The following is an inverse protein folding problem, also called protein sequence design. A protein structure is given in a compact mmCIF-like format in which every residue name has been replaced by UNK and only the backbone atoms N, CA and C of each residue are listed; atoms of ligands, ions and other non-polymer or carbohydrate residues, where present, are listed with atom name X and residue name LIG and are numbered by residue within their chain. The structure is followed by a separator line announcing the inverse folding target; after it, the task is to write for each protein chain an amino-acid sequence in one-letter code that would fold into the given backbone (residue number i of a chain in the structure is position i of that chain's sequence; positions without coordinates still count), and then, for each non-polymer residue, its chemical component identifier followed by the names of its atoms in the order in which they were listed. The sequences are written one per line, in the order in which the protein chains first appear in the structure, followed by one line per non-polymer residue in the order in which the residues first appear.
data_IF_829712975400
#
_entry.id   IF_829712975400
#
_cell.length_a   1.000
_cell.length_b   1.000
_cell.length_c   1.000
_cell.angle_alpha   90.00
_cell.angle_beta   90.00
_cell.angle_gamma   90.00
#
_symmetry.space_group_name_H-M   'P 1'
#
loop_
_entity.id
_entity.type
_entity.pdbx_description
1 polymer ?
#
# COMPACT_ATOMS: atom_id res chain seq x y z
N UNK A 1 0.37 -3.46 -0.11
CA UNK A 1 -1.47 -3.65 0.29
C UNK A 1 -1.38 -4.85 1.57
N UNK A 2 -1.83 -4.65 2.64
CA UNK A 2 -1.77 -5.75 3.66
C UNK A 2 -3.16 -5.89 3.96
N UNK A 3 -3.66 -7.08 4.12
CA UNK A 3 -5.25 -7.78 4.13
C UNK A 3 -5.24 -7.86 5.64
N UNK A 4 -6.32 -7.21 6.79
CA UNK A 4 -6.33 -7.38 8.33
C UNK A 4 -7.61 -7.88 8.55
N UNK A 5 -7.73 -9.23 9.36
CA UNK A 5 -8.61 -9.43 9.87
C UNK A 5 -8.98 -9.62 11.35
N UNK A 6 -9.57 -8.91 12.15
CA UNK A 6 -9.73 -9.20 13.50
C UNK A 6 -8.24 -8.57 14.75
N UNK A 7 -7.69 -7.53 13.38
CA UNK A 7 -6.20 -7.40 14.15
C UNK A 7 -5.01 -8.02 13.61
N UNK A 8 -5.33 -9.05 12.85
CA UNK A 8 -4.36 -9.79 12.73
C UNK A 8 -4.12 -9.72 11.04
N UNK A 9 -2.96 -9.79 10.76
CA UNK A 9 -3.06 -9.59 9.06
C UNK A 9 -2.91 -10.93 8.29
N UNK A 10 -3.57 -11.39 7.56
CA UNK A 10 -4.05 -12.77 6.73
C UNK A 10 -3.65 -12.54 5.54
N UNK A 11 -3.20 -11.57 4.92
CA UNK A 11 -2.49 -11.55 3.61
C UNK A 11 -1.67 -10.16 3.24
N UNK A 12 -0.75 -10.48 2.29
CA UNK A 12 -0.07 -9.26 2.07
C UNK A 12 0.33 -9.16 0.23
N UNK A 13 0.46 -8.11 -0.27
CA UNK A 13 0.33 -7.89 -1.58
C UNK A 13 1.00 -6.78 -1.66
N UNK A 14 2.65 -7.22 -2.81
CA UNK A 14 3.12 -5.83 -3.00
C UNK A 14 3.39 -5.59 -4.47
N UNK A 15 2.67 -4.89 -4.96
CA UNK A 15 2.36 -3.95 -6.49
C UNK A 15 3.88 -3.16 -6.67
N UNK A 16 4.05 -3.26 -7.97
CA UNK A 16 5.29 -2.39 -8.64
C UNK A 16 4.41 -1.39 -9.23
N UNK A 17 3.69 -0.57 -8.54
CA UNK A 17 3.04 0.24 -9.15
C UNK A 17 3.18 1.75 -7.80
N UNK A 18 3.12 2.88 -8.08
CA UNK A 18 3.51 3.97 -7.52
C UNK A 18 3.23 5.39 -8.01
N UNK A 19 3.02 6.21 -7.47
CA UNK A 19 2.64 7.46 -8.23
C UNK A 19 4.19 7.89 -9.00
N UNK A 20 5.04 8.32 -8.28
CA UNK A 20 6.25 8.23 -9.13
C UNK A 20 6.24 7.61 -10.26
N UNK A 21 7.18 6.00 -9.81
CA UNK A 21 6.53 5.46 -11.02
C UNK A 21 5.91 5.81 -12.06
N UNK A 22 4.72 5.54 -11.46
CA UNK A 22 3.86 5.59 -13.16
C UNK A 22 4.23 6.92 -14.16
N UNK A 23 4.30 8.07 -12.90
CA UNK A 23 4.57 9.56 -14.08
C UNK A 23 5.97 9.15 -14.53
N UNK A 24 7.25 8.31 -14.16
CA UNK A 24 8.22 8.53 -15.13
C UNK A 24 8.00 7.86 -16.13
N UNK A 25 7.29 6.55 -16.47
CA UNK A 25 6.68 5.52 -17.07
C UNK A 25 5.98 6.61 -18.24
N UNK A 26 5.13 7.48 -17.81
CA UNK A 26 4.13 8.09 -19.08
C UNK A 26 4.38 9.83 -19.11
N UNK A 27 4.94 10.44 -18.30
CA UNK A 27 5.04 11.67 -18.74
C UNK A 27 5.55 12.43 -19.42
N UNK A 28 6.42 11.64 -20.87
CA UNK A 28 6.58 12.14 -22.10
C UNK A 28 5.49 12.15 -23.41
N UNK A 29 4.29 11.48 -23.05
CA UNK A 29 3.61 10.75 -24.01
C UNK A 29 2.32 10.90 -24.28
N UNK A 30 1.82 11.94 -23.52
CA UNK A 30 0.12 12.02 -24.12
C UNK A 30 -0.50 13.65 -23.75
N UNK A 31 -1.11 13.91 -25.33
CA UNK A 31 -1.50 15.01 -25.13
C UNK A 31 -2.64 15.53 -24.75
N UNK A 32 -3.23 14.82 -24.01
CA UNK A 32 -4.37 15.05 -23.11
C UNK A 32 -4.39 14.16 -22.01
N UNK A 33 -5.06 14.80 -21.03
CA UNK A 33 -5.36 14.52 -19.59
C UNK A 33 -6.24 13.02 -19.49
N UNK A 34 -7.15 13.18 -20.18
CA UNK A 34 -8.15 12.10 -20.78
C UNK A 34 -7.14 10.87 -21.12
N UNK A 35 -6.18 11.05 -21.96
CA UNK A 35 -5.63 10.09 -22.71
C UNK A 35 -4.98 9.56 -21.54
N UNK A 36 -4.12 10.06 -20.90
CA UNK A 36 -2.95 9.89 -19.88
C UNK A 36 -3.64 8.86 -18.81
N UNK A 37 -4.95 9.78 -18.05
CA UNK A 37 -6.03 8.61 -17.06
C UNK A 37 -6.33 7.39 -17.86
N UNK A 38 -6.52 7.16 -18.95
CA UNK A 38 -6.93 6.02 -19.20
C UNK A 38 -5.98 5.12 -19.99
N UNK A 39 -4.67 5.62 -20.04
CA UNK A 39 -3.08 4.45 -20.68
C UNK A 39 -3.07 3.97 -19.17
N UNK A 40 -3.08 4.67 -18.00
CA UNK A 40 -2.33 4.65 -16.41
C UNK A 40 -3.75 3.42 -16.22
N UNK A 41 -5.12 3.47 -16.56
CA UNK A 41 -6.17 2.74 -16.51
C UNK A 41 -5.77 1.55 -16.89
N UNK A 42 -5.21 1.22 -18.46
CA UNK A 42 -4.90 -0.38 -19.24
C UNK A 42 -3.88 -0.62 -18.64
N UNK A 43 -2.58 0.15 -18.29
CA UNK A 43 -1.08 -0.38 -17.43
C UNK A 43 -1.59 -0.80 -16.21
N UNK A 44 -2.61 -0.59 -15.31
CA UNK A 44 -2.82 -1.11 -13.89
C UNK A 44 -3.76 -2.54 -14.01
N UNK A 45 -4.51 -2.56 -15.41
CA UNK A 45 -5.34 -3.72 -15.17
C UNK A 45 -4.64 -4.71 -14.68
N UNK A 46 -3.79 -5.25 -14.98
CA UNK A 46 -3.12 -6.69 -14.71
C UNK A 46 -2.71 -6.76 -13.37
N UNK A 47 -2.47 -5.72 -13.04
CA UNK A 47 -2.19 -5.78 -11.33
C UNK A 47 -3.49 -6.47 -10.33
N UNK A 48 -4.39 -5.12 -10.65
CA UNK A 48 -5.68 -5.57 -10.68
C UNK A 48 -6.51 -6.64 -10.70
N UNK A 49 -6.57 -7.44 -12.11
CA UNK A 49 -7.05 -8.62 -12.23
C UNK A 49 -6.37 -9.37 -10.81
N UNK A 50 -5.05 -10.07 -10.66
CA UNK A 50 -4.31 -10.41 -10.26
C UNK A 50 -5.20 -10.02 -8.41
N UNK A 51 -4.85 -8.93 -7.76
CA UNK A 51 -5.68 -8.82 -6.57
C UNK A 51 -7.57 -8.99 -6.30
N UNK A 52 -7.81 -8.95 -7.71
CA UNK A 52 -9.23 -9.30 -7.60
C UNK A 52 -9.53 -10.72 -7.51
N UNK A 53 -8.67 -11.84 -7.73
CA UNK A 53 -8.56 -12.98 -8.01
C UNK A 53 -8.61 -13.70 -6.04
N UNK A 54 -7.70 -12.43 -5.78
CA UNK A 54 -6.70 -13.22 -4.33
C UNK A 54 -8.15 -12.36 -3.08
N UNK A 55 -8.59 -10.75 -3.53
CA UNK A 55 -9.67 -10.85 -2.46
C UNK A 55 -10.99 -11.15 -3.04
N UNK A 56 -11.22 -11.97 -2.71
CA UNK A 56 -12.81 -12.56 -3.31
C UNK A 56 -13.97 -11.81 -3.00
N UNK A 57 -13.26 -11.54 -1.44
CA UNK A 57 -15.07 -10.66 -0.65
C UNK A 57 -14.81 -9.04 -0.21
N UNK A 58 -15.04 -8.08 -0.39
CA UNK A 58 -15.34 -6.46 -0.20
C UNK A 58 -14.72 -6.79 0.99
N UNK A 59 -13.99 -5.88 1.08
CA UNK A 59 -13.43 -5.52 2.73
C UNK A 59 -13.97 -4.25 3.09
N UNK A 60 -14.13 -4.02 4.18
CA UNK A 60 -15.07 -3.33 5.33
C UNK A 60 -13.96 -1.55 5.30
N UNK A 61 -12.96 -1.80 5.49
CA UNK A 61 -12.34 -0.69 5.92
C UNK A 61 -11.29 -0.52 4.96
N UNK A 62 -10.65 0.71 4.43
CA UNK A 62 -9.40 1.21 3.63
C UNK A 62 -8.96 2.12 4.68
N UNK A 63 -7.79 1.93 4.98
CA UNK A 63 -6.64 2.58 5.59
C UNK A 63 -5.99 2.84 4.86
N UNK A 64 -5.13 4.01 4.57
CA UNK A 64 -3.96 4.83 3.45
C UNK A 64 -2.90 5.50 3.86
N UNK A 65 -1.47 5.41 3.80
CA UNK A 65 -0.45 5.93 4.42
C UNK A 65 -0.07 6.35 2.61
N UNK A 66 0.94 7.56 3.38
CA UNK A 66 1.96 7.93 2.23
C UNK A 66 2.03 9.24 1.95
N UNK A 67 3.17 9.94 1.29
CA UNK A 67 3.44 11.47 1.33
C UNK A 67 2.31 12.20 0.77
N UNK A 68 1.57 11.11 -0.70
CA UNK A 68 0.78 12.14 -1.31
C UNK A 68 -0.35 12.01 -0.83
N UNK A 69 -1.06 11.26 0.21
CA UNK A 69 -2.28 10.96 0.90
C UNK A 69 -2.51 12.09 1.43
N UNK A 70 -1.58 12.60 1.91
CA UNK A 70 -1.86 13.94 3.19
C UNK A 70 -2.02 15.23 2.06
N UNK A 71 -1.71 15.48 0.92
CA UNK A 71 -1.91 16.50 0.00
C UNK A 71 -3.47 16.12 0.09
N UNK A 72 -4.16 14.66 -0.62
CA UNK A 72 -4.93 14.37 -0.93
C UNK A 72 -6.03 14.63 0.10
N UNK A 73 -5.84 14.60 1.09
CA UNK A 73 -6.77 14.46 2.39
C UNK A 73 -7.20 16.23 2.62
N UNK A 74 -5.61 16.62 2.30
CA UNK A 74 -6.41 17.73 2.07
C UNK A 74 -7.26 18.47 1.11
N UNK A 75 -6.60 18.62 0.11
CA UNK A 75 -7.53 18.48 -0.92
C UNK A 75 -9.00 18.17 -1.28
N UNK A 76 -9.63 17.07 -0.46
CA UNK A 76 -11.01 16.54 0.35
C UNK A 76 -11.47 16.80 1.33
N UNK A 77 -10.76 17.87 2.22
CA UNK A 77 -11.08 18.70 3.55
C UNK A 77 -11.69 17.80 4.43
N UNK A 78 -10.33 16.33 4.70
CA UNK A 78 -10.63 15.76 5.37
C UNK A 78 -10.95 15.73 6.73
N UNK A 79 -11.48 15.08 7.47
CA UNK A 79 -11.77 15.46 9.25
C UNK A 79 -10.63 14.73 10.07
N UNK A 80 -9.03 15.98 10.46
CA UNK A 80 -8.28 15.52 11.37
C UNK A 80 -8.54 14.78 12.30
N UNK A 81 -7.71 14.02 13.25
CA UNK A 81 -7.54 13.50 14.52
C UNK A 81 -6.18 13.61 14.93
N UNK A 82 -5.65 12.99 15.58
CA UNK A 82 -4.17 12.97 16.32
C UNK A 82 -3.51 12.04 15.70
N UNK A 83 -4.39 10.65 15.73
CA UNK A 83 -3.53 9.73 15.03
C UNK A 83 -4.10 9.51 13.57
N UNK A 84 -5.14 9.53 13.08
CA UNK A 84 -5.70 9.84 12.08
C UNK A 84 -6.35 10.87 11.28
N UNK A 85 -6.55 10.50 9.99
CA UNK A 85 -7.44 11.15 9.27
C UNK A 85 -8.61 10.67 8.59
N UNK A 86 -9.77 11.40 8.50
CA UNK A 86 -11.20 10.39 7.84
C UNK A 86 -11.78 11.06 6.60
N UNK A 87 -11.51 10.80 5.33
CA UNK A 87 -12.02 11.45 4.22
C UNK A 87 -13.13 10.65 3.87
N UNK A 88 -14.04 11.28 3.66
CA UNK A 88 -14.99 10.84 2.68
C UNK A 88 -15.25 10.94 1.39
N UNK A 89 -15.50 9.53 1.14
CA UNK A 89 -15.27 8.76 -0.17
C UNK A 89 -16.05 9.52 -1.26
N UNK A 90 -17.05 10.10 -0.68
CA UNK A 90 -17.59 11.16 -1.83
C UNK A 90 -17.22 12.18 -2.08
N UNK A 91 -16.06 12.86 -1.37
CA UNK A 91 -15.44 13.79 -1.52
C UNK A 91 -13.94 13.48 -2.27
N UNK A 92 -13.59 12.21 -2.18
CA UNK A 92 -12.32 12.08 -3.06
C UNK A 92 -13.15 11.31 -4.09
N UNK A 93 -14.10 10.82 -4.53
CA UNK A 93 -14.52 10.97 -5.70
C UNK A 93 -14.76 11.96 -6.76
N UNK A 94 -15.43 12.79 -5.91
CA UNK A 94 -15.12 14.32 -6.74
C UNK A 94 -13.84 14.85 -7.19
N UNK A 95 -12.66 14.81 -6.22
CA UNK A 95 -12.07 15.17 -6.56
C UNK A 95 -11.32 14.69 -7.28
N UNK A 96 -11.31 13.05 -7.90
CA UNK A 96 -10.67 12.04 -8.71
C UNK A 96 -11.05 12.65 -10.07
N UNK A 97 -12.87 12.87 -10.18
CA UNK A 97 -13.31 13.49 -11.01
C UNK A 97 -13.07 14.81 -11.42
N UNK A 98 -12.89 15.46 -10.75
CA UNK A 98 -12.25 16.73 -10.89
C UNK A 98 -10.92 16.83 -11.91
N UNK A 99 -9.81 16.31 -11.43
CA UNK A 99 -8.53 16.05 -11.74
C UNK A 99 -8.73 15.25 -13.19
N UNK A 100 -9.14 14.20 -13.12
CA UNK A 100 -9.41 13.78 -14.74
C UNK A 100 -9.89 14.21 -15.50
N UNK A 101 -10.75 15.35 -15.17
CA UNK A 101 -11.19 16.12 -16.27
C UNK A 101 -10.24 17.68 -16.75
N UNK A 102 -9.94 18.38 -15.46
CA UNK A 102 -8.90 19.21 -15.57
C UNK A 102 -7.72 19.04 -16.06
N UNK A 103 -7.01 18.47 -15.39
CA UNK A 103 -5.34 17.88 -15.54
C UNK A 103 -5.14 18.44 -14.68
N UNK A 104 -3.74 18.47 -14.56
CA UNK A 104 -2.66 18.88 -13.41
C UNK A 104 -2.31 19.84 -13.26
N UNK A 105 -2.35 20.48 -14.19
CA UNK A 105 -1.98 22.23 -14.25
C UNK A 105 -3.51 23.09 -13.44
N UNK A 106 -4.72 22.56 -14.11
CA UNK A 106 -5.77 23.37 -13.66
C UNK A 106 -5.58 23.07 -11.77
N UNK A 107 -5.32 21.83 -11.56
CA UNK A 107 -5.12 21.12 -9.89
C UNK A 107 -3.98 21.92 -8.93
N UNK A 108 -3.16 22.58 -9.79
CA UNK A 108 -2.07 23.19 -9.11
C UNK A 108 -2.40 24.81 -8.83
N UNK A 109 -3.29 24.89 -9.87
CA UNK A 109 -3.17 26.24 -9.58
C UNK A 109 -4.32 26.86 -8.36
N UNK A 110 -5.44 25.58 -8.40
CA UNK A 110 -6.79 25.90 -8.11
C UNK A 110 -6.34 25.20 -6.10
N UNK A 111 -5.24 24.43 -6.02
CA UNK A 111 -4.79 24.57 -4.58
C UNK A 111 -3.43 24.31 -4.17
N UNK A 112 -2.96 25.57 -5.09
CA UNK A 112 -1.90 26.17 -4.92
C UNK A 112 -0.35 25.09 -4.13
N UNK A 113 -0.70 23.95 -4.84
CA UNK A 113 0.19 23.23 -4.94
C UNK A 113 1.39 23.00 -6.47
N UNK A 114 2.63 22.88 -5.93
CA UNK A 114 3.55 22.66 -6.97
C UNK A 114 3.00 21.37 -8.01
N UNK A 115 3.74 22.04 -9.09
CA UNK A 115 3.12 21.29 -10.57
C UNK A 115 3.89 20.01 -10.35
N UNK A 116 4.62 19.78 -10.03
CA UNK A 116 5.68 18.47 -10.12
C UNK A 116 5.41 17.70 -8.41
N UNK A 117 4.97 17.97 -7.61
CA UNK A 117 3.67 17.65 -6.43
C UNK A 117 2.64 16.71 -7.18
N UNK A 118 1.53 17.61 -7.91
CA UNK A 118 0.42 17.29 -8.59
C UNK A 118 0.46 16.31 -9.92
N UNK A 119 1.30 16.46 -10.36
CA UNK A 119 1.88 15.13 -11.16
C UNK A 119 1.96 13.62 -11.37
N UNK A 120 3.05 13.64 -9.83
CA UNK A 120 2.97 12.32 -8.72
C UNK A 120 1.24 11.93 -8.22
N UNK A 121 0.85 13.04 -8.00
CA UNK A 121 -0.76 12.90 -7.24
C UNK A 121 -2.17 11.95 -8.40
N UNK A 122 -1.82 12.70 -9.88
CA UNK A 122 -2.76 12.29 -10.47
C UNK A 122 -2.96 10.25 -10.53
N UNK A 123 -1.49 10.18 -10.93
CA UNK A 123 -1.50 8.57 -10.58
C UNK A 123 -1.92 8.01 -9.21
N UNK A 124 -1.69 8.44 -8.71
CA UNK A 124 -2.05 8.22 -6.79
C UNK A 124 -3.35 8.30 -6.48
N UNK A 125 -3.86 8.94 -7.42
CA UNK A 125 -5.61 9.41 -6.98
C UNK A 125 -5.88 8.16 -8.33
N UNK A 126 -5.74 7.73 -9.26
CA UNK A 126 -5.85 7.11 -10.08
C UNK A 126 -5.83 5.93 -9.37
N UNK A 127 -4.71 4.70 -8.79
CA UNK A 127 -4.63 3.59 -8.37
C UNK A 127 -5.19 3.62 -6.84
N UNK A 128 -5.48 4.44 -5.97
CA UNK A 128 -6.40 4.66 -5.07
C UNK A 128 -8.18 4.21 -5.32
N UNK A 129 -8.18 5.11 -6.47
CA UNK A 129 -9.63 5.06 -7.04
C UNK A 129 -9.68 3.47 -6.98
N UNK A 130 -8.85 2.89 -7.66
CA UNK A 130 -8.86 1.57 -8.01
C UNK A 130 -9.48 0.54 -7.00
N UNK A 131 -8.30 0.86 -6.05
CA UNK A 131 -8.19 0.24 -4.56
C UNK A 131 -9.55 0.19 -3.79
N UNK A 132 -10.58 1.55 -4.15
CA UNK A 132 -11.58 1.68 -3.33
C UNK A 132 -12.35 0.70 -3.78
N UNK A 133 -12.34 0.36 -4.73
CA UNK A 133 -13.19 -0.85 -5.43
C UNK A 133 -13.23 -2.06 -4.45
N UNK A 134 -12.45 -2.52 -3.92
CA UNK A 134 -12.68 -3.67 -2.92
C UNK A 134 -12.63 -3.12 -1.54
N UNK A 135 -13.48 -2.05 -1.33
CA UNK A 135 -13.91 -1.76 -0.26
C UNK A 135 -15.42 -1.38 -0.46
N UNK A 136 -16.49 -1.22 0.89
CA UNK A 136 -17.70 -1.10 0.86
C UNK A 136 -17.66 0.15 1.72
N UNK A 137 -17.12 0.63 2.58
CA UNK A 137 -17.18 1.91 3.49
C UNK A 137 -17.43 3.23 2.89
N UNK A 138 -17.87 4.50 3.30
CA UNK A 138 -17.86 5.35 2.91
C UNK A 138 -16.85 6.63 3.42
N UNK A 139 -16.21 5.58 4.21
CA UNK A 139 -15.35 6.65 4.50
C UNK A 139 -13.22 5.88 4.36
N UNK A 140 -12.85 7.02 4.16
CA UNK A 140 -11.08 6.19 3.96
C UNK A 140 -10.48 7.00 5.06
N UNK A 141 -10.33 5.75 6.39
CA UNK A 141 -9.18 6.09 6.77
C UNK A 141 -7.45 7.05 5.97
N UNK A 142 -7.32 7.60 6.74
CA UNK A 142 -5.57 8.38 6.46
C UNK A 142 -4.58 7.81 7.47
N UNK A 143 -3.63 7.16 7.57
CA UNK A 143 -3.23 7.62 8.79
C UNK A 143 -2.26 8.87 8.58
N UNK A 144 -1.77 9.24 9.66
CA UNK A 144 -1.10 10.45 9.75
C UNK A 144 0.72 10.31 10.31
N UNK A 145 0.95 8.85 10.30
CA UNK A 145 2.43 8.20 10.88
C UNK A 145 2.85 8.15 9.02
N UNK A 146 3.76 8.70 8.90
CA UNK A 146 4.92 8.39 8.16
C UNK A 146 6.13 7.38 8.63
N UNK A 147 6.35 7.10 7.26
CA UNK A 147 8.02 5.98 7.34
C UNK A 147 8.88 6.31 8.57
N UNK A 148 9.51 7.84 7.98
CA UNK A 148 10.32 8.61 9.15
C UNK A 148 9.90 8.17 10.17
N UNK A 149 8.87 8.60 10.91
CA UNK A 149 8.16 8.34 12.00
C UNK A 149 8.32 6.83 12.86
N UNK A 150 8.15 6.32 11.59
CA UNK A 150 8.31 4.49 12.67
C UNK A 150 9.35 4.23 12.41
N UNK A 151 10.75 4.61 11.75
CA UNK A 151 11.87 4.81 11.61
C UNK A 151 12.54 5.22 13.31
N UNK A 152 11.83 6.56 13.47
CA UNK A 152 12.53 7.16 14.80
C UNK A 152 11.63 6.77 15.69
N UNK A 153 10.50 5.95 15.57
CA UNK A 153 10.28 5.07 17.13
C UNK A 153 11.00 3.98 17.39
N UNK A 154 11.48 3.62 16.20
CA UNK A 154 12.18 1.97 16.48
C UNK A 154 13.58 2.62 17.29
N UNK A 155 13.94 3.48 16.55
CA UNK A 155 15.57 4.09 17.09
C UNK A 155 15.22 4.48 18.47
N UNK A 156 14.13 5.35 18.91
CA UNK A 156 14.01 5.68 20.62
C UNK A 156 13.56 5.08 21.42
N UNK A 157 12.52 3.96 20.89
CA UNK A 157 11.98 2.79 21.58
C UNK A 157 12.16 1.51 21.05
N UNK A 158 13.33 1.01 21.37
CA UNK A 158 13.42 -0.24 21.04
C UNK A 158 13.08 -1.19 21.64
N UNK A 159 12.79 -1.50 22.72
CA UNK A 159 11.74 -2.28 23.53
C UNK A 159 10.52 -2.59 22.65
N UNK A 160 9.55 -1.40 23.22
CA UNK A 160 8.82 -1.41 22.44
C UNK A 160 8.61 -1.48 20.79
N UNK A 161 9.19 -0.96 20.24
CA UNK A 161 9.53 -1.81 18.84
C UNK A 161 9.43 -3.29 18.56
N UNK A 162 10.24 -3.58 19.60
CA UNK A 162 10.87 -5.55 19.23
C UNK A 162 9.18 -5.82 18.98
N UNK A 163 8.13 -5.74 19.81
CA UNK A 163 6.65 -6.26 19.81
C UNK A 163 6.45 -6.16 18.49
N UNK A 164 6.81 -5.15 17.27
CA UNK A 164 5.98 -4.61 15.96
C UNK A 164 6.83 -5.78 15.01
N UNK A 165 8.46 -5.38 15.19
CA UNK A 165 9.52 -6.85 14.76
C UNK A 165 8.72 -7.92 15.38
N UNK A 166 8.31 -8.80 16.53
CA UNK A 166 8.23 -9.48 16.02
C UNK A 166 6.58 -10.33 15.65
N UNK A 167 5.66 -9.00 15.50
CA UNK A 167 4.60 -9.18 15.23
C UNK A 167 4.69 -9.64 13.17
N UNK A 168 5.33 -8.88 13.18
CA UNK A 168 6.20 -8.48 11.34
C UNK A 168 6.40 -9.96 11.18
N UNK A 169 7.49 -10.70 12.10
CA UNK A 169 8.41 -12.16 11.58
C UNK A 169 7.13 -13.23 11.77
N UNK A 170 5.83 -12.99 12.80
CA UNK A 170 5.42 -14.45 12.75
C UNK A 170 4.22 -14.09 11.41
N UNK A 171 4.18 -12.48 10.89
CA UNK A 171 3.08 -12.62 9.41
C UNK A 171 4.26 -13.13 8.63
N UNK A 172 5.05 -12.86 8.35
CA UNK A 172 5.77 -13.30 6.95
C UNK A 172 6.15 -14.62 7.14
N UNK A 173 6.37 -15.75 8.18
CA UNK A 173 5.45 -16.61 8.38
C UNK A 173 4.44 -17.01 7.89
N UNK A 174 3.33 -16.23 8.28
CA UNK A 174 2.09 -16.88 8.00
C UNK A 174 1.98 -16.17 6.38
N UNK A 175 2.46 -15.07 5.93
CA UNK A 175 2.06 -15.07 4.49
C UNK A 175 3.26 -16.17 3.56
N UNK A 176 4.25 -16.49 3.61
CA UNK A 176 4.77 -17.60 3.05
C UNK A 176 4.23 -19.20 3.28
N UNK A 177 3.04 -19.02 4.50
CA UNK A 177 2.66 -20.19 4.66
C UNK A 177 1.38 -20.36 3.47
N UNK A 178 0.97 -19.06 3.78
CA UNK A 178 -0.74 -19.09 2.80
C UNK A 178 0.01 -18.64 1.58
N UNK A 179 1.16 -18.36 0.92
CA UNK A 179 1.36 -18.65 -0.36
C UNK A 179 1.75 -20.13 -1.21
N UNK A 180 2.38 -20.55 -0.16
CA UNK A 180 2.38 -22.66 -0.11
C UNK A 180 1.28 -23.31 -0.61
N UNK A 181 0.29 -23.26 0.28
CA UNK A 181 -1.19 -23.40 0.26
C UNK A 181 -1.87 -23.67 -1.04
N UNK A 182 -1.94 -21.81 -1.30
CA UNK A 182 -2.24 -21.64 -2.53
C UNK A 182 -1.66 -22.03 -3.82
N UNK A 183 -0.78 -22.27 -3.86
CA UNK A 183 -0.14 -23.36 -4.43
C UNK A 183 -0.13 -24.83 -4.66
N UNK A 184 -0.87 -25.40 -3.36
CA UNK A 184 -1.04 -26.85 -3.20
C UNK A 184 0.22 -27.42 -2.86
N UNK A 185 1.22 -27.05 -2.13
CA UNK A 185 2.42 -27.55 -2.00
C UNK A 185 1.93 -27.69 -0.26
N UNK A 186 2.75 -29.31 0.16
CA UNK A 186 2.51 -30.00 0.70
C UNK A 186 3.31 -29.00 2.15
N UNK A 187 2.61 -28.87 2.74
CA UNK A 187 2.87 -27.70 4.51
C UNK A 187 3.58 -28.69 5.25
N UNK A 188 3.24 -29.62 5.25
CA UNK A 188 4.03 -30.97 6.15
C UNK A 188 5.52 -31.28 5.51
N UNK A 189 5.71 -31.07 4.64
CA UNK A 189 7.11 -31.38 4.37
C UNK A 189 8.13 -29.90 4.05
N UNK A 190 7.23 -28.98 3.86
CA UNK A 190 7.72 -27.62 3.94
C UNK A 190 8.31 -27.27 5.40
N UNK A 191 7.79 -27.16 6.57
CA UNK A 191 7.32 -27.52 7.91
C UNK A 191 8.60 -28.53 8.40
N UNK A 192 9.20 -29.74 8.17
CA UNK A 192 10.14 -30.61 8.25
C UNK A 192 11.32 -29.82 7.51
N UNK A 193 11.46 -29.68 6.37
CA UNK A 193 12.65 -28.68 5.71
C UNK A 193 13.07 -27.55 6.38
N UNK A 194 12.04 -26.59 6.63
CA UNK A 194 12.51 -25.64 7.16
C UNK A 194 12.90 -25.84 8.88
N UNK A 195 12.52 -26.73 9.63
CA UNK A 195 13.32 -27.29 10.84
C UNK A 195 14.38 -27.93 10.87
N UNK A 196 14.68 -28.81 10.30
CA UNK A 196 16.12 -29.60 9.63
C UNK A 196 17.46 -28.23 9.06
N UNK A 197 16.51 -27.14 8.44
CA UNK A 197 17.48 -26.25 7.78
C UNK A 197 17.95 -25.21 8.98
N UNK A 198 17.29 -25.39 10.06
CA UNK A 198 17.30 -24.51 11.23
C UNK A 198 17.97 -24.93 12.24
N UNK A 199 18.23 -26.39 11.99
CA UNK A 199 18.80 -27.15 12.98
C UNK A 199 20.01 -27.41 12.91
N UNK A 200 20.12 -27.55 11.21
CA UNK A 200 21.59 -27.35 10.86
C UNK A 200 22.65 -25.96 10.89
N UNK A 201 21.63 -24.81 10.49
CA UNK A 201 22.19 -23.62 10.92
C UNK A 201 22.60 -23.56 12.04
N UNK A 202 22.00 -23.73 13.20
CA UNK A 202 22.51 -23.93 14.86
C UNK A 202 23.76 -24.33 14.92
N UNK A 203 24.11 -25.90 14.56
CA UNK A 203 24.60 -26.88 14.47
C UNK A 203 25.85 -26.18 13.94
N UNK A 204 26.11 -25.44 13.45
CA UNK A 204 27.01 -25.32 12.37
C UNK A 204 27.50 -23.36 12.65
N UNK A 205 26.66 -22.79 13.93
CA UNK A 205 26.85 -21.51 14.25
C UNK A 205 28.70 -21.73 14.83
N UNK A 206 29.34 -22.31 14.94
CA UNK A 206 30.80 -22.03 14.85
C UNK A 206 31.52 -21.74 13.55
N UNK A 207 30.69 -22.62 12.52
CA UNK A 207 31.61 -22.39 10.97
C UNK A 207 31.39 -21.29 10.23
N UNK A 208 30.11 -20.42 10.55
CA UNK A 208 29.84 -19.72 9.48
C UNK A 208 29.91 -18.22 10.57
N UNK A 209 30.08 -18.26 11.83
CA UNK A 209 29.90 -17.11 12.49
C UNK A 209 28.84 -15.99 12.56
N UNK A 210 27.65 -16.20 11.66
CA UNK A 210 26.26 -15.10 11.63
C UNK A 210 25.69 -15.47 12.76
N UNK A 211 25.03 -14.69 13.62
CA UNK A 211 24.04 -14.20 14.74
C UNK A 211 22.95 -13.90 14.43
N UNK A 212 21.83 -14.90 14.19
CA UNK A 212 20.69 -14.33 13.52
C UNK A 212 19.82 -13.76 14.82
#
# INVERSE_FOLDING_TARGET
IYVMENSKMVDTYSLKIGGLRINELFEESLDSPKDYVQVIREYLTPFFETLSDAIPEKLSQCIVSGNEIQTIASMCNATNSLDFSIMERTAFTKMYKKAKEKGTEAISMEYDIPQEEVEVLLPSLIVLNRLLKYTVNDSILLSNVLLSDAVMFEMLFPKEASFVVKAYEEFTLQSATSIAERFGRDIGHISRVSSVALEIYDKMKKLHGYKL
#
